data_IF_607707484302
#
_entry.id   IF_607707484302
#
_cell.length_a   1.000
_cell.length_b   1.000
_cell.length_c   1.000
_cell.angle_alpha   90.00
_cell.angle_beta   90.00
_cell.angle_gamma   90.00
#
_symmetry.space_group_name_H-M   'P 1'
#
loop_
_entity.id
_entity.type
_entity.pdbx_description
1 polymer ?
#
# COMPACT_ATOMS: atom_id res chain seq x y z
N UNK A 1 2.66 -10.52 6.64
CA UNK A 1 3.50 -9.96 5.51
C UNK A 1 4.38 -10.80 4.64
N UNK A 2 4.61 -10.71 3.16
CA UNK A 2 4.24 -11.88 2.41
C UNK A 2 6.04 -11.53 1.64
N UNK A 3 6.70 -9.69 1.56
CA UNK A 3 7.91 -9.96 1.62
C UNK A 3 8.17 -8.90 2.40
N UNK A 4 10.03 -8.90 1.71
CA UNK A 4 10.60 -7.95 2.96
C UNK A 4 10.35 -6.47 2.27
N UNK A 5 10.41 -6.23 1.02
CA UNK A 5 9.73 -4.74 1.07
C UNK A 5 8.41 -4.25 1.64
N UNK A 6 7.18 -5.09 2.21
CA UNK A 6 6.35 -5.19 2.66
C UNK A 6 6.55 -5.05 4.04
N UNK A 7 7.27 -5.74 4.48
CA UNK A 7 7.60 -5.55 5.88
C UNK A 7 8.70 -4.14 6.26
N UNK A 8 9.35 -4.09 5.34
CA UNK A 8 10.24 -2.67 5.92
C UNK A 8 9.09 -1.31 5.81
N UNK A 9 8.31 -1.57 4.53
CA UNK A 9 7.51 -0.48 4.54
C UNK A 9 6.44 -0.29 5.69
N UNK A 10 5.99 -1.28 6.46
CA UNK A 10 4.82 -1.68 7.72
C UNK A 10 5.99 -1.37 8.77
N UNK A 11 6.69 -1.85 9.03
CA UNK A 11 7.88 -1.05 10.26
C UNK A 11 8.05 0.08 9.98
N UNK A 12 7.92 1.02 8.88
CA UNK A 12 8.21 2.63 8.63
C UNK A 12 6.61 3.48 9.09
N UNK A 13 5.58 3.07 8.15
CA UNK A 13 4.51 3.47 8.68
C UNK A 13 3.65 2.84 10.48
N UNK A 14 4.44 2.20 10.84
CA UNK A 14 3.87 1.40 12.25
C UNK A 14 4.12 2.42 13.09
N UNK A 15 6.05 2.31 12.67
CA UNK A 15 6.62 3.52 14.10
C UNK A 15 6.34 5.07 13.70
N UNK A 16 5.30 5.64 12.62
CA UNK A 16 4.91 6.60 11.78
C UNK A 16 3.52 6.76 13.37
N UNK A 17 2.67 6.05 13.34
CA UNK A 17 1.15 6.01 13.87
C UNK A 17 0.94 6.79 15.30
N UNK A 18 -0.03 7.68 14.44
CA UNK A 18 -0.63 8.76 15.78
C UNK A 18 -1.98 8.27 16.47
N UNK A 19 -2.36 8.69 17.76
CA UNK A 19 -3.50 8.20 18.49
C UNK A 19 -4.41 8.22 17.50
N UNK A 20 -4.94 7.01 17.93
CA UNK A 20 -6.13 6.45 16.90
C UNK A 20 -6.43 5.99 15.59
N UNK A 21 -4.78 5.80 15.50
CA UNK A 21 -4.97 5.57 13.68
C UNK A 21 -4.60 3.99 13.87
N UNK A 22 -4.60 3.16 12.88
CA UNK A 22 -4.62 1.62 12.71
C UNK A 22 -4.18 1.72 11.36
N UNK A 23 -2.92 0.37 11.56
CA UNK A 23 -2.43 -0.06 10.15
C UNK A 23 -2.60 -1.64 10.25
N UNK A 24 -3.43 -1.84 9.41
CA UNK A 24 -3.85 -3.52 8.86
C UNK A 24 -3.20 -4.21 7.82
N UNK A 25 -3.07 -5.44 7.80
CA UNK A 25 -2.24 -6.18 7.50
C UNK A 25 -3.29 -7.01 6.17
N UNK A 26 -3.61 -6.78 5.08
CA UNK A 26 -3.75 -8.33 3.86
C UNK A 26 -5.34 -7.79 4.32
N UNK A 27 -5.97 -6.69 4.24
CA UNK A 27 -7.66 -6.06 5.02
C UNK A 27 -8.60 -6.41 3.13
N UNK A 28 -9.78 -6.98 3.01
CA UNK A 28 -9.84 -7.25 2.06
C UNK A 28 -10.65 -5.88 1.67
N UNK A 29 -10.45 -5.55 0.05
CA UNK A 29 -10.66 -4.13 -0.10
C UNK A 29 -11.89 -3.72 -0.10
N UNK A 30 -13.30 -4.59 0.16
CA UNK A 30 -14.70 -4.97 -0.01
C UNK A 30 -14.84 -5.42 0.88
N UNK A 31 -15.94 -5.20 1.92
CA UNK A 31 -16.29 -6.72 2.45
C UNK A 31 -17.09 -7.59 1.95
N UNK A 32 -17.81 -7.45 0.53
CA UNK A 32 -18.95 -8.10 -0.24
C UNK A 32 -18.08 -8.30 -1.69
N UNK A 33 -16.52 -7.99 -1.81
CA UNK A 33 -16.19 -8.12 -3.18
C UNK A 33 -14.99 -8.64 -2.97
N UNK A 34 -14.82 -10.49 -3.31
CA UNK A 34 -13.72 -11.39 -3.70
C UNK A 34 -12.41 -11.38 -2.91
N UNK A 35 -11.43 -12.22 -3.39
CA UNK A 35 -10.46 -12.23 -2.63
C UNK A 35 -9.15 -11.32 -2.55
N UNK A 36 -9.63 -10.31 -3.50
CA UNK A 36 -8.55 -9.27 -3.32
C UNK A 36 -8.74 -8.27 -2.08
N UNK A 37 -7.61 -8.64 -1.50
CA UNK A 37 -6.84 -7.90 -0.04
C UNK A 37 -5.67 -7.23 -0.82
N UNK A 38 -5.78 -5.77 -0.04
CA UNK A 38 -4.63 -4.79 -0.04
C UNK A 38 -3.75 -4.90 0.73
N UNK A 39 -2.21 -4.63 0.36
CA UNK A 39 -0.88 -5.23 0.88
C UNK A 39 -1.04 -5.02 2.51
N UNK A 40 -1.48 -3.35 2.19
CA UNK A 40 -1.53 -2.90 3.99
C UNK A 40 -2.89 -1.75 3.70
N UNK A 41 -3.96 -1.45 4.82
CA UNK A 41 -4.48 -0.11 5.24
C UNK A 41 -4.20 0.86 6.17
N UNK A 42 -3.82 1.80 6.04
CA UNK A 42 -4.21 3.40 7.36
C UNK A 42 -5.12 3.54 7.17
N UNK A 43 -5.81 3.39 8.83
CA UNK A 43 -7.13 4.11 9.03
C UNK A 43 -7.45 4.86 10.10
N UNK A 44 -8.26 6.10 9.65
CA UNK A 44 -8.35 6.95 11.55
C UNK A 44 -9.76 7.24 11.06
N UNK A 45 -10.65 7.11 12.42
CA UNK A 45 -12.24 7.35 12.42
C UNK A 45 -12.62 6.54 10.83
N UNK A 46 -13.40 6.83 9.86
CA UNK A 46 -13.96 6.46 8.91
C UNK A 46 -12.86 6.95 7.42
N UNK A 47 -12.21 7.33 7.50
CA UNK A 47 -11.10 7.80 6.27
C UNK A 47 -10.22 6.60 6.66
N UNK A 48 -9.67 6.00 4.98
CA UNK A 48 -9.17 4.57 5.03
C UNK A 48 -8.39 5.03 3.32
N UNK A 49 -6.68 4.13 3.98
CA UNK A 49 -6.03 4.32 2.82
C UNK A 49 -5.41 3.27 2.34
N UNK A 50 -5.43 2.45 0.62
CA UNK A 50 -5.01 1.53 0.48
C UNK A 50 -3.72 1.83 0.09
N UNK A 51 -2.70 0.78 0.41
CA UNK A 51 -1.04 0.58 0.25
C UNK A 51 -0.99 -0.79 -0.59
N UNK A 52 -0.53 -0.38 -1.25
CA UNK A 52 0.27 -1.64 -2.73
C UNK A 52 2.01 -1.79 -2.53
N UNK A 53 2.20 -2.39 -1.99
CA UNK A 53 4.08 -2.41 -2.22
C UNK A 53 4.57 -3.39 -3.18
N UNK A 54 4.58 -2.69 -4.61
CA UNK A 54 5.46 -3.40 -5.48
C UNK A 54 6.54 -3.57 -5.54
N UNK A 55 6.95 -4.70 -4.63
CA UNK A 55 8.20 -5.49 -4.66
C UNK A 55 9.18 -6.35 -5.91
N UNK A 56 8.23 -6.45 -6.74
CA UNK A 56 8.53 -7.60 -8.19
C UNK A 56 9.44 -6.45 -9.09
N UNK A 57 9.45 -5.24 -9.17
CA UNK A 57 9.98 -4.28 -10.38
C UNK A 57 10.01 -2.84 -9.93
N UNK A 58 10.56 -1.95 -10.51
CA UNK A 58 10.28 -0.49 -9.96
C UNK A 58 8.96 -0.27 -11.12
N UNK A 59 8.85 1.12 -10.62
CA UNK A 59 8.05 2.08 -11.60
C UNK A 59 7.88 2.11 -13.34
N UNK A 60 8.73 1.15 -13.88
CA UNK A 60 8.89 0.99 -14.93
C UNK A 60 8.91 -0.26 -15.39
N UNK A 61 8.33 -1.17 -14.05
CA UNK A 61 7.47 -2.06 -15.01
C UNK A 61 8.13 -2.99 -15.37
N UNK A 62 9.48 -2.65 -15.42
CA UNK A 62 10.21 -4.11 -15.79
C UNK A 62 11.16 -5.28 -15.29
N UNK A 63 10.40 -6.60 -15.64
CA UNK A 63 10.70 -7.45 -14.93
C UNK A 63 11.64 -8.56 -15.53
N UNK A 64 12.38 -9.22 -14.58
CA UNK A 64 13.76 -9.88 -14.86
C UNK A 64 13.72 -11.32 -14.88
N UNK A 65 12.50 -11.88 -14.82
CA UNK A 65 12.21 -13.52 -14.06
C UNK A 65 10.77 -13.48 -14.71
N UNK A 66 10.38 -14.62 -14.89
CA UNK A 66 8.93 -15.16 -15.05
C UNK A 66 7.93 -15.11 -13.50
N UNK A 67 8.46 -15.46 -12.75
CA UNK A 67 8.16 -15.12 -11.31
C UNK A 67 7.76 -13.69 -10.85
N UNK A 68 8.78 -12.39 -11.18
CA UNK A 68 8.27 -10.95 -11.28
C UNK A 68 7.05 -10.67 -12.00
N UNK A 69 7.23 -11.75 -12.93
CA UNK A 69 6.05 -11.25 -14.30
C UNK A 69 4.62 -11.38 -13.47
N UNK A 70 4.56 -12.85 -13.45
CA UNK A 70 3.49 -13.31 -12.31
C UNK A 70 3.15 -12.64 -11.55
N UNK A 71 3.87 -12.03 -10.43
CA UNK A 71 3.28 -11.15 -9.38
C UNK A 71 2.88 -9.98 -10.10
N UNK A 72 3.51 -9.11 -10.70
CA UNK A 72 2.86 -8.27 -11.86
C UNK A 72 1.86 -8.13 -12.26
N UNK A 73 1.53 -9.26 -13.00
CA UNK A 73 0.24 -9.49 -13.21
C UNK A 73 -0.89 -9.86 -12.73
N UNK A 74 -0.73 -10.12 -11.01
CA UNK A 74 -1.25 -10.67 -9.81
C UNK A 74 -1.86 -9.03 -9.43
N UNK A 75 -1.11 -7.77 -9.42
CA UNK A 75 -0.64 -6.49 -9.21
C UNK A 75 -1.95 -5.94 -9.67
N UNK A 76 -1.68 -6.62 -11.29
CA UNK A 76 -2.48 -5.49 -12.27
C UNK A 76 -4.17 -5.73 -12.04
N UNK A 77 -4.30 -7.35 -12.07
CA UNK A 77 -5.59 -7.61 -11.72
C UNK A 77 -6.48 -6.93 -10.51
N UNK A 78 -5.55 -7.19 -9.39
CA UNK A 78 -5.61 -5.91 -8.48
C UNK A 78 -5.80 -4.53 -8.36
N UNK A 79 -5.40 -3.94 -8.92
CA UNK A 79 -5.63 -2.55 -9.81
C UNK A 79 -6.91 -2.18 -10.75
N UNK A 80 -6.63 -3.15 -11.52
CA UNK A 80 -8.23 -3.52 -12.40
C UNK A 80 -9.37 -3.17 -11.42
N UNK A 81 -9.30 -4.04 -10.08
CA UNK A 81 -10.72 -4.27 -8.82
C UNK A 81 -10.59 -2.72 -8.33
N UNK A 82 -9.27 -2.11 -7.94
CA UNK A 82 -9.22 -0.81 -7.26
C UNK A 82 -10.19 0.34 -8.37
N UNK A 83 -9.78 0.37 -9.82
CA UNK A 83 -10.47 0.67 -10.69
C UNK A 83 -11.78 0.55 -10.55
N UNK A 84 -12.31 -0.48 -10.73
CA UNK A 84 -13.69 -1.05 -11.05
C UNK A 84 -14.67 -0.18 -9.74
N UNK A 85 -13.89 -0.16 -8.45
CA UNK A 85 -14.60 0.38 -7.83
C UNK A 85 -14.18 1.99 -7.22
N UNK A 86 -13.84 2.80 -7.83
CA UNK A 86 -13.20 3.94 -8.25
C UNK A 86 -12.28 4.10 -6.83
N UNK A 87 -11.80 3.27 -6.46
CA UNK A 87 -10.60 3.44 -5.26
C UNK A 87 -9.18 4.07 -5.81
N UNK A 88 -8.46 4.28 -5.62
CA UNK A 88 -7.14 4.60 -6.08
C UNK A 88 -6.17 4.13 -4.71
N UNK A 89 -5.22 3.57 -4.47
CA UNK A 89 -4.48 3.12 -3.76
C UNK A 89 -3.08 3.59 -3.88
N UNK A 90 -2.17 3.95 -2.69
CA UNK A 90 -0.53 4.10 -2.88
C UNK A 90 -0.58 3.00 -3.69
N UNK A 91 0.93 3.44 -4.36
CA UNK A 91 1.61 2.10 -4.87
C UNK A 91 3.13 2.70 -4.73
N UNK A 92 3.78 1.95 -3.82
CA UNK A 92 5.15 1.78 -3.74
C UNK A 92 6.04 0.71 -4.07
N UNK A 93 6.57 1.34 -5.52
CA UNK A 93 7.54 0.50 -6.00
C UNK A 93 8.78 0.26 -5.73
N UNK A 94 9.70 -0.84 -6.17
CA UNK A 94 10.75 -1.22 -5.71
C UNK A 94 11.96 0.04 -5.68
N UNK A 95 11.75 0.53 -6.71
CA UNK A 95 12.99 1.49 -7.10
C UNK A 95 13.15 3.06 -5.85
N UNK A 96 11.62 2.89 -5.44
CA UNK A 96 11.80 3.85 -3.84
C UNK A 96 12.93 3.40 -3.18
N UNK A 97 12.75 1.94 -3.35
CA UNK A 97 13.45 1.60 -1.78
C UNK A 97 15.35 1.88 -1.83
N UNK A 98 15.55 2.49 -2.87
CA UNK A 98 16.77 2.77 -3.73
C UNK A 98 17.08 4.09 -2.90
N UNK A 99 16.04 4.76 -2.00
CA UNK A 99 15.94 6.27 -1.60
C UNK A 99 15.52 5.69 -0.27
N UNK A 100 15.72 5.39 0.71
CA UNK A 100 15.26 5.43 1.84
C UNK A 100 14.63 6.88 2.53
N UNK A 101 15.50 7.90 2.18
CA UNK A 101 14.94 9.66 2.74
C UNK A 101 13.49 9.66 2.38
N UNK A 102 13.74 9.48 0.74
CA UNK A 102 12.33 9.77 -0.27
C UNK A 102 10.93 8.87 0.37
N UNK A 103 11.31 7.37 0.77
CA UNK A 103 10.10 6.42 0.78
C UNK A 103 9.77 6.92 2.08
N UNK A 104 10.41 7.52 3.31
CA UNK A 104 10.42 7.65 4.99
C UNK A 104 9.36 9.07 5.05
N UNK A 105 9.53 10.14 3.90
CA UNK A 105 8.87 10.45 3.96
C UNK A 105 7.78 10.46 2.95
N UNK A 106 7.54 9.96 2.00
CA UNK A 106 6.21 9.40 1.35
C UNK A 106 5.52 8.75 2.84
N UNK A 107 5.81 8.02 3.58
CA UNK A 107 5.45 7.55 4.22
C UNK A 107 4.73 8.36 5.82
N UNK A 108 5.55 8.93 5.94
CA UNK A 108 5.01 10.66 6.81
C UNK A 108 3.51 11.42 6.17
N UNK A 109 4.19 11.52 4.77
CA UNK A 109 3.13 11.97 4.37
C UNK A 109 1.84 11.79 4.19
N UNK A 110 1.70 10.15 4.04
CA UNK A 110 0.44 9.05 3.93
C UNK A 110 -0.15 9.12 5.08
N UNK A 111 0.79 9.37 6.17
CA UNK A 111 0.01 9.53 7.67
C UNK A 111 -0.89 10.36 7.93
N UNK A 112 0.07 11.85 7.89
CA UNK A 112 -0.30 12.97 8.14
C UNK A 112 -1.75 13.34 7.28
N UNK A 113 -1.63 12.66 5.71
CA UNK A 113 -3.31 12.91 5.36
C UNK A 113 -3.83 11.91 5.95
N UNK A 114 -4.02 11.29 6.07
CA UNK A 114 -5.02 10.20 6.84
C UNK A 114 -5.63 10.79 8.15
N UNK A 115 -4.40 11.25 9.06
CA UNK A 115 -4.58 12.00 10.19
C UNK A 115 -5.64 12.85 9.92
N UNK A 116 -5.46 14.20 9.01
CA UNK A 116 -5.72 15.29 8.59
C UNK A 116 -7.60 14.90 8.30
N UNK A 117 -7.37 13.51 7.30
CA UNK A 117 -8.82 13.26 6.80
C UNK A 117 -9.87 12.60 7.93
N UNK A 118 -9.08 11.69 8.28
CA UNK A 118 -9.67 11.33 9.81
C UNK A 118 -10.37 12.45 10.89
N UNK A 119 -9.49 13.17 10.99
CA UNK A 119 -10.35 14.18 12.20
C UNK A 119 -11.16 15.56 11.77
N UNK A 120 -11.80 15.05 10.30
CA UNK A 120 -12.74 15.66 9.82
C UNK A 120 -14.01 14.95 9.95
N UNK A 121 -13.67 13.57 9.57
CA UNK A 121 -14.89 12.40 9.87
C UNK A 121 -15.87 12.47 11.41
#
# INVERSE_FOLDING_TARGET
>A
MDSLPESIVYDMLQGLLRRHMKLDVHQPIRQQAGDYRADMTLRKGQASLFIEVVGCCGSDRITRNQKEQEWLQRFDKRMAFYRAHAIAPVCIWLDQFAQPGTLRKLCINLVDAIALEGARS
#
